data_IF_891685558107
#
_entry.id   IF_891685558107
#
_cell.length_a   1.000
_cell.length_b   1.000
_cell.length_c   1.000
_cell.angle_alpha   90.00
_cell.angle_beta   90.00
_cell.angle_gamma   90.00
#
_symmetry.space_group_name_H-M   'P 1'
#
loop_
_entity.id
_entity.type
_entity.pdbx_description
1 polymer ?
#
# COMPACT_ATOMS: atom_id res chain seq x y z
N UNK A 1 -9.19 -26.27 -4.54
CA UNK A 1 -9.69 -26.91 -3.25
C UNK A 1 -11.35 -26.42 -3.30
N UNK A 2 -11.95 -26.73 -2.53
CA UNK A 2 -13.71 -26.21 -1.89
C UNK A 2 -13.88 -26.82 -1.06
N UNK A 3 -14.83 -26.01 -0.32
CA UNK A 3 -15.72 -26.32 0.95
C UNK A 3 -17.11 -25.65 0.87
N UNK A 4 -17.68 -26.20 2.04
CA UNK A 4 -19.09 -25.51 2.27
C UNK A 4 -19.31 -25.50 3.93
N UNK A 5 -19.47 -24.63 4.30
CA UNK A 5 -19.39 -23.79 5.71
C UNK A 5 -20.88 -23.86 5.88
N UNK A 6 -21.31 -24.27 7.23
CA UNK A 6 -22.81 -23.98 8.25
C UNK A 6 -22.45 -23.91 9.27
N UNK A 7 -22.63 -22.92 9.61
CA UNK A 7 -22.49 -22.49 11.03
C UNK A 7 -23.79 -22.04 11.58
N UNK A 8 -23.96 -21.94 12.73
CA UNK A 8 -25.04 -21.00 13.53
C UNK A 8 -24.84 -19.75 14.06
N UNK A 9 -25.34 -18.65 13.60
CA UNK A 9 -25.28 -17.32 13.96
C UNK A 9 -25.58 -16.95 15.19
N UNK A 10 -23.80 -16.22 16.20
CA UNK A 10 -23.97 -15.97 17.44
C UNK A 10 -24.44 -14.70 17.36
N UNK A 11 -24.24 -13.86 16.82
CA UNK A 11 -24.57 -12.39 16.50
C UNK A 11 -24.06 -11.64 15.74
N UNK A 12 -25.35 -11.00 15.52
CA UNK A 12 -25.19 -9.53 14.43
C UNK A 12 -24.81 -8.44 14.57
N UNK A 13 -23.50 -7.56 14.05
CA UNK A 13 -23.52 -6.79 14.81
C UNK A 13 -23.65 -5.06 13.83
N UNK A 14 -24.56 -5.18 13.77
CA UNK A 14 -25.17 -3.90 13.02
C UNK A 14 -24.74 -1.91 13.86
N UNK A 15 -23.77 -1.41 13.22
CA UNK A 15 -23.04 -0.07 13.62
C UNK A 15 -23.66 0.96 13.00
N UNK A 16 -23.00 1.96 13.06
CA UNK A 16 -23.28 3.04 12.40
C UNK A 16 -22.68 3.55 10.98
N UNK A 17 -22.20 2.14 10.60
CA UNK A 17 -21.55 2.27 8.70
C UNK A 17 -22.46 1.56 8.07
N UNK A 18 -22.28 1.68 6.56
CA UNK A 18 -22.96 0.77 5.73
C UNK A 18 -22.74 -0.48 5.44
N UNK A 19 -21.81 -1.04 6.85
CA UNK A 19 -21.53 -2.42 6.70
C UNK A 19 -21.83 -3.06 7.88
N UNK A 20 -22.36 -4.35 8.16
CA UNK A 20 -22.56 -5.62 9.34
C UNK A 20 -21.50 -6.43 9.39
N UNK A 21 -21.14 -6.66 10.82
CA UNK A 21 -20.51 -7.87 10.98
C UNK A 21 -21.27 -9.18 11.60
N UNK A 22 -21.12 -10.32 10.82
CA UNK A 22 -22.10 -11.55 11.24
C UNK A 22 -20.79 -12.29 11.99
N UNK A 23 -20.81 -12.58 13.19
CA UNK A 23 -20.29 -13.98 13.84
C UNK A 23 -20.91 -15.06 14.01
N UNK A 24 -20.42 -15.98 13.40
CA UNK A 24 -20.99 -17.44 13.63
C UNK A 24 -19.84 -18.54 13.81
N UNK A 25 -20.45 -19.66 14.65
CA UNK A 25 -19.60 -20.65 15.08
C UNK A 25 -20.32 -21.98 15.09
N UNK A 26 -19.48 -22.78 14.65
CA UNK A 26 -20.04 -24.30 14.15
C UNK A 26 -19.76 -25.14 15.61
N UNK A 27 -20.00 -26.45 15.06
CA UNK A 27 -20.05 -27.43 16.16
C UNK A 27 -18.66 -28.21 16.83
N UNK A 28 -18.16 -27.54 16.40
CA UNK A 28 -16.53 -28.13 16.66
C UNK A 28 -15.83 -26.83 16.96
N UNK A 29 -16.29 -25.95 17.02
CA UNK A 29 -16.13 -24.67 18.10
C UNK A 29 -15.75 -23.76 17.21
N UNK A 30 -15.02 -23.69 15.49
CA UNK A 30 -14.95 -22.83 14.50
C UNK A 30 -15.16 -21.69 14.34
N UNK A 31 -15.04 -20.30 14.69
CA UNK A 31 -15.03 -19.07 14.16
C UNK A 31 -15.27 -18.36 13.05
N UNK A 32 -16.46 -18.21 12.30
CA UNK A 32 -16.73 -17.66 11.14
C UNK A 32 -17.19 -16.40 11.43
N UNK A 33 -16.32 -15.25 10.90
CA UNK A 33 -16.38 -13.43 10.91
C UNK A 33 -16.59 -13.49 9.56
N UNK A 34 -17.38 -12.30 9.02
CA UNK A 34 -17.61 -11.53 7.89
C UNK A 34 -18.40 -10.51 8.20
N UNK A 35 -17.80 -9.54 6.87
CA UNK A 35 -18.47 -8.10 6.83
C UNK A 35 -19.37 -8.23 5.67
N UNK A 36 -20.64 -7.47 5.68
CA UNK A 36 -21.36 -7.87 4.48
C UNK A 36 -22.11 -6.39 4.34
N UNK A 37 -22.82 -5.72 3.40
CA UNK A 37 -23.67 -4.68 3.45
C UNK A 37 -24.31 -5.02 4.26
N UNK A 38 -24.84 -3.72 4.97
CA UNK A 38 -25.96 -3.47 5.74
C UNK A 38 -27.27 -3.88 5.77
N UNK A 39 -27.62 -3.46 4.28
CA UNK A 39 -28.72 -4.00 3.56
C UNK A 39 -29.19 -5.42 3.35
N UNK A 40 -27.52 -6.25 3.54
CA UNK A 40 -27.80 -7.75 3.44
C UNK A 40 -28.88 -8.13 4.54
N UNK A 41 -28.55 -7.36 5.62
CA UNK A 41 -28.63 -8.33 7.25
C UNK A 41 -30.21 -6.82 7.63
N UNK A 42 -30.79 -6.46 7.10
CA UNK A 42 -31.77 -5.25 7.22
C UNK A 42 -32.84 -6.07 7.74
N UNK A 43 -33.07 -7.16 7.06
CA UNK A 43 -34.56 -7.57 7.61
C UNK A 43 -34.29 -8.85 8.79
N UNK A 44 -32.84 -8.94 9.00
CA UNK A 44 -32.54 -10.07 10.14
C UNK A 44 -33.32 -9.25 11.61
N UNK A 45 -34.64 -9.79 12.19
CA UNK A 45 -35.15 -9.31 13.47
C UNK A 45 -34.00 -10.00 14.47
N UNK A 46 -34.57 -9.24 15.64
CA UNK A 46 -33.99 -10.17 17.24
C UNK A 46 -34.71 -11.17 17.17
N UNK A 47 -33.82 -11.99 18.14
CA UNK A 47 -34.83 -13.49 18.84
C UNK A 47 -34.79 -14.66 17.45
N UNK A 48 -34.69 -14.20 16.24
CA UNK A 48 -34.38 -15.39 15.23
C UNK A 48 -33.01 -15.85 15.67
N UNK A 49 -32.98 -16.90 14.54
CA UNK A 49 -32.02 -18.29 14.62
C UNK A 49 -31.89 -18.58 13.40
N UNK A 50 -30.28 -17.70 12.99
CA UNK A 50 -30.15 -17.70 11.80
C UNK A 50 -28.73 -19.11 11.97
N UNK A 51 -28.30 -18.76 10.45
CA UNK A 51 -27.02 -20.43 10.10
C UNK A 51 -26.60 -19.07 8.99
N UNK A 52 -24.96 -19.07 9.07
CA UNK A 52 -24.14 -18.32 7.82
C UNK A 52 -23.92 -19.68 7.08
N UNK A 53 -24.69 -19.85 5.94
CA UNK A 53 -24.24 -21.02 4.75
C UNK A 53 -22.89 -20.21 3.91
N UNK A 54 -21.57 -20.52 4.22
CA UNK A 54 -20.67 -20.17 2.81
C UNK A 54 -20.06 -21.25 1.80
N UNK A 55 -20.32 -20.94 0.41
CA UNK A 55 -19.32 -21.66 -0.02
C UNK A 55 -18.12 -21.32 -0.89
N UNK A 56 -17.21 -22.06 -0.52
CA UNK A 56 -16.17 -21.15 -0.82
C UNK A 56 -15.05 -22.02 -2.02
N UNK A 57 -14.19 -21.78 -2.89
CA UNK A 57 -12.97 -22.47 -3.15
C UNK A 57 -11.91 -21.85 -3.52
N UNK A 58 -10.65 -22.26 -3.37
CA UNK A 58 -9.19 -22.02 -3.70
C UNK A 58 -9.14 -22.42 -5.00
N UNK A 59 -8.24 -21.40 -5.59
CA UNK A 59 -7.83 -21.10 -6.87
C UNK A 59 -6.37 -20.61 -6.83
N UNK A 60 -5.53 -21.56 -7.51
CA UNK A 60 -4.40 -20.98 -8.18
C UNK A 60 -4.13 -19.93 -8.81
N UNK A 61 -3.32 -19.09 -8.85
CA UNK A 61 -3.10 -18.00 -9.11
C UNK A 61 -1.50 -18.10 -9.98
N UNK A 62 -1.12 -18.28 -11.17
CA UNK A 62 0.11 -18.44 -11.77
C UNK A 62 1.33 -17.45 -10.77
N UNK A 63 1.92 -18.40 -10.54
CA UNK A 63 3.13 -16.93 -10.25
C UNK A 63 3.48 -16.18 -11.38
N UNK A 64 3.09 -14.94 -10.78
CA UNK A 64 4.13 -13.99 -11.76
C UNK A 64 5.23 -13.90 -11.71
N UNK A 65 5.84 -14.41 -12.97
CA UNK A 65 7.22 -14.58 -13.00
C UNK A 65 8.19 -12.88 -13.28
N UNK A 66 8.75 -12.40 -12.06
CA UNK A 66 8.85 -11.06 -11.82
C UNK A 66 9.98 -10.78 -12.89
N UNK A 67 9.55 -9.61 -13.34
CA UNK A 67 10.22 -8.55 -14.16
C UNK A 67 11.65 -8.52 -13.44
N UNK A 68 12.36 -9.57 -14.05
CA UNK A 68 13.84 -9.13 -13.60
C UNK A 68 14.69 -8.03 -13.47
N UNK A 69 14.61 -7.62 -11.74
CA UNK A 69 15.28 -6.02 -11.90
C UNK A 69 16.41 -6.16 -12.60
N UNK A 70 16.40 -5.43 -13.87
CA UNK A 70 18.08 -4.84 -14.56
C UNK A 70 18.70 -4.19 -13.52
N UNK A 71 19.22 -4.58 -12.69
CA UNK A 71 20.52 -4.02 -11.84
C UNK A 71 21.32 -3.56 -13.32
N UNK A 72 21.68 -1.44 -12.84
CA UNK A 72 21.83 -1.38 -13.62
C UNK A 72 23.46 -1.94 -13.53
N UNK A 73 24.35 -1.96 -14.46
CA UNK A 73 25.53 -1.88 -14.44
C UNK A 73 26.14 -0.87 -13.52
N UNK A 74 26.97 -1.20 -13.05
CA UNK A 74 27.59 -0.09 -12.43
C UNK A 74 29.06 0.28 -13.71
N UNK A 75 28.88 1.74 -13.94
CA UNK A 75 29.90 2.82 -14.96
C UNK A 75 31.32 1.72 -14.61
N UNK A 76 31.94 1.33 -15.88
CA UNK A 76 33.26 0.93 -16.21
C UNK A 76 34.12 2.36 -15.62
N UNK A 77 35.10 2.08 -15.22
CA UNK A 77 36.15 3.07 -14.13
C UNK A 77 36.55 3.39 -15.57
N UNK A 78 36.60 4.87 -15.77
CA UNK A 78 37.13 5.90 -17.07
C UNK A 78 38.82 5.62 -16.63
N UNK A 79 39.44 5.09 -17.49
CA UNK A 79 40.94 5.13 -17.63
C UNK A 79 41.52 6.59 -18.56
N UNK A 80 42.15 7.09 -16.75
CA UNK A 80 42.33 8.62 -16.71
C UNK A 80 43.48 8.34 -17.58
N UNK A 81 43.45 9.20 -18.88
CA UNK A 81 44.11 9.63 -19.88
C UNK A 81 45.23 10.31 -19.05
N UNK A 82 46.26 10.14 -19.37
CA UNK A 82 47.63 10.31 -18.64
C UNK A 82 47.89 11.92 -18.97
N UNK A 83 48.41 13.01 -17.93
CA UNK A 83 48.15 14.35 -17.75
C UNK A 83 49.20 15.11 -18.76
N UNK A 84 48.63 15.35 -20.70
CA UNK A 84 49.04 16.23 -21.42
C UNK A 84 49.73 17.82 -20.50
N UNK A 85 50.43 17.99 -20.42
CA UNK A 85 51.44 19.32 -20.33
C UNK A 85 51.11 20.33 -21.40
N UNK A 86 50.20 21.29 -20.57
CA UNK A 86 49.83 22.43 -20.79
C UNK A 86 50.37 23.88 -20.16
N UNK A 87 51.12 24.02 -19.99
CA UNK A 87 51.20 25.91 -19.59
C UNK A 87 50.35 26.73 -19.66
N UNK A 88 49.62 27.18 -18.65
CA UNK A 88 49.23 28.37 -18.58
C UNK A 88 49.71 29.71 -18.20
N UNK A 89 49.76 30.24 -19.50
CA UNK A 89 50.43 31.93 -18.93
C UNK A 89 49.23 32.77 -19.23
N UNK A 90 48.45 33.99 -18.65
CA UNK A 90 47.69 34.65 -18.91
C UNK A 90 46.15 34.79 -18.54
N UNK A 91 45.85 35.07 -17.20
CA UNK A 91 44.74 36.27 -17.06
C UNK A 91 43.55 36.90 -17.36
N UNK A 92 42.73 36.74 -16.52
CA UNK A 92 41.18 38.01 -17.05
C UNK A 92 39.78 36.83 -17.19
N UNK A 93 38.77 37.26 -16.35
CA UNK A 93 37.43 37.17 -16.91
C UNK A 93 36.52 36.90 -15.63
N UNK A 94 35.23 37.46 -15.40
CA UNK A 94 34.31 37.61 -14.76
C UNK A 94 32.98 37.04 -14.76
N UNK A 95 32.17 36.35 -13.71
CA UNK A 95 31.06 35.96 -13.65
C UNK A 95 30.91 34.40 -13.12
N UNK A 96 30.10 33.67 -13.01
CA UNK A 96 29.07 34.43 -11.37
C UNK A 96 28.30 32.65 -10.99
N UNK A 97 27.85 32.25 -9.76
CA UNK A 97 27.83 31.40 -9.57
C UNK A 97 26.63 31.18 -9.64
N UNK A 98 25.93 29.99 -10.43
CA UNK A 98 24.21 29.36 -10.68
C UNK A 98 24.20 28.99 -9.40
N UNK A 99 22.89 29.16 -8.70
CA UNK A 99 21.86 28.60 -7.81
C UNK A 99 21.64 27.59 -8.01
N UNK A 100 22.23 26.71 -7.19
CA UNK A 100 21.79 25.25 -7.07
C UNK A 100 20.26 25.39 -5.84
N UNK A 101 20.04 25.12 -5.95
CA UNK A 101 18.38 25.59 -5.46
C UNK A 101 17.64 23.73 -4.50
N UNK A 102 18.44 24.12 -3.22
CA UNK A 102 18.52 23.16 -2.29
C UNK A 102 16.90 23.01 -1.97
N UNK A 103 16.40 21.68 -1.94
CA UNK A 103 15.15 21.75 -1.14
C UNK A 103 14.48 21.54 0.03
N UNK A 104 15.70 22.07 0.83
CA UNK A 104 15.87 22.34 2.36
C UNK A 104 14.92 23.98 2.14
N UNK A 105 15.36 25.05 1.36
CA UNK A 105 14.68 26.08 1.40
C UNK A 105 13.07 26.32 0.91
N UNK A 106 12.95 25.18 0.76
CA UNK A 106 10.60 25.37 0.32
C UNK A 106 10.04 25.15 1.69
N UNK A 107 10.82 24.53 2.79
CA UNK A 107 10.19 24.55 4.05
C UNK A 107 9.86 25.41 4.49
N UNK A 108 10.69 26.47 4.41
CA UNK A 108 10.84 27.23 5.59
C UNK A 108 9.83 28.50 5.22
N UNK A 109 9.54 28.58 3.38
CA UNK A 109 8.38 29.58 3.47
C UNK A 109 7.03 29.12 3.63
N UNK A 110 6.34 27.89 4.18
CA UNK A 110 5.12 27.62 4.19
C UNK A 110 4.28 27.68 5.81
N UNK A 111 5.35 27.92 6.26
CA UNK A 111 5.36 27.91 7.71
C UNK A 111 4.85 29.31 8.18
N UNK A 112 4.48 29.84 7.68
CA UNK A 112 4.35 31.79 7.71
C UNK A 112 3.03 32.10 6.87
N UNK A 113 2.05 30.96 6.89
CA UNK A 113 0.40 31.56 6.11
C UNK A 113 -0.74 30.88 7.09
N UNK A 114 -0.46 30.51 8.49
CA UNK A 114 -0.95 29.85 9.43
C UNK A 114 -1.06 30.78 10.69
N UNK A 115 -1.22 32.01 11.10
CA UNK A 115 -1.47 32.84 11.40
C UNK A 115 -1.48 34.74 11.52
N UNK A 116 -2.48 34.43 10.71
CA UNK A 116 -3.66 35.65 10.64
C UNK A 116 -4.98 35.37 10.49
#
# INVERSE_FOLDING_TARGET
MTGHISAPVRRILKGHSDRAFIHAVDDAGLEYKIEVPLAAVQDVGPGQRHVLVLSWSLQQVPAEVGAVNAQPSPPSPIRAAAPLERRRSGVHGVHGPALQLDAQQLRARLSRAHHA
#
